data_IF_393864363424
#
_entry.id   IF_393864363424
#
_cell.length_a   1.000
_cell.length_b   1.000
_cell.length_c   1.000
_cell.angle_alpha   90.00
_cell.angle_beta   90.00
_cell.angle_gamma   90.00
#
_symmetry.space_group_name_H-M   'P 1'
#
loop_
_entity.id
_entity.type
_entity.pdbx_description
1 polymer ?
#
# COMPACT_ATOMS: atom_id res chain seq x y z
N UNK A 1 -6.01 -1.15 -22.61
CA UNK A 1 -7.42 -1.26 -23.16
C UNK A 1 -8.14 -0.23 -23.13
N UNK A 2 -8.88 -0.29 -23.82
CA UNK A 2 -9.95 1.50 -23.75
C UNK A 2 -10.92 0.44 -23.59
N UNK A 3 -12.02 0.64 -22.24
CA UNK A 3 -12.87 -0.13 -21.87
C UNK A 3 -14.06 1.21 -22.38
N UNK A 4 -14.75 0.47 -22.70
CA UNK A 4 -16.21 1.56 -22.99
C UNK A 4 -17.58 0.81 -22.29
N UNK A 5 -17.60 2.03 -21.80
CA UNK A 5 -19.44 1.85 -20.55
C UNK A 5 -20.30 2.67 -21.11
N UNK A 6 -21.60 2.06 -21.39
CA UNK A 6 -23.00 2.69 -21.94
C UNK A 6 -23.93 2.10 -20.73
N UNK A 7 -24.18 3.43 -20.15
CA UNK A 7 -25.77 3.01 -19.56
C UNK A 7 -26.75 2.37 -20.05
N UNK A 8 -27.77 1.57 -19.63
CA UNK A 8 -29.42 1.51 -20.27
C UNK A 8 -30.25 2.87 -20.23
N UNK A 9 -30.32 3.05 -21.25
CA UNK A 9 -31.60 4.58 -20.99
C UNK A 9 -32.92 4.63 -20.06
N UNK A 10 -33.40 3.54 -19.75
CA UNK A 10 -34.52 2.88 -19.03
C UNK A 10 -34.24 2.65 -17.55
N UNK A 11 -32.97 2.08 -17.43
CA UNK A 11 -32.16 1.92 -15.79
C UNK A 11 -31.20 2.23 -16.07
N UNK A 12 -31.02 3.84 -15.72
CA UNK A 12 -29.49 4.04 -15.64
C UNK A 12 -28.88 3.26 -14.48
N UNK A 13 -27.81 2.69 -14.85
CA UNK A 13 -26.81 2.40 -13.79
C UNK A 13 -26.08 3.43 -12.67
N UNK A 14 -26.31 3.25 -11.16
CA UNK A 14 -25.66 4.00 -10.24
C UNK A 14 -24.24 3.22 -10.23
N UNK A 15 -23.49 3.61 -9.67
CA UNK A 15 -22.66 3.19 -9.28
C UNK A 15 -21.21 4.06 -7.92
N UNK A 16 -20.89 3.77 -7.34
CA UNK A 16 -19.39 4.29 -6.33
C UNK A 16 -18.68 3.76 -6.66
N UNK A 17 -17.19 4.36 -6.71
CA UNK A 17 -16.10 3.57 -7.10
C UNK A 17 -15.45 4.05 -5.77
N UNK A 18 -14.01 3.63 -5.32
CA UNK A 18 -12.88 3.87 -4.30
C UNK A 18 -11.62 3.45 -4.95
N UNK A 19 -11.06 4.43 -5.00
CA UNK A 19 -9.54 4.26 -5.08
C UNK A 19 -8.56 4.15 -4.34
N UNK A 20 -7.73 3.06 -4.17
CA UNK A 20 -7.12 2.92 -2.79
C UNK A 20 -6.02 2.27 -3.27
N UNK A 21 -4.81 2.67 -2.24
CA UNK A 21 -3.29 1.88 -2.59
C UNK A 21 -2.71 1.57 -1.19
N UNK A 22 -1.52 1.05 -0.83
CA UNK A 22 -1.09 0.22 0.32
C UNK A 22 -0.37 -0.80 0.30
N UNK A 23 0.37 -1.16 1.08
CA UNK A 23 1.10 -2.45 1.18
C UNK A 23 -0.04 -3.54 1.16
N UNK A 24 -0.59 -3.95 1.99
CA UNK A 24 -1.79 -4.59 1.96
C UNK A 24 -3.07 -4.85 0.73
N UNK A 25 -2.70 -3.44 0.16
CA UNK A 25 -4.14 -3.78 -0.32
C UNK A 25 -3.88 -5.00 -1.97
N UNK A 26 -3.51 -5.34 -2.22
CA UNK A 26 -3.06 -6.44 -3.49
C UNK A 26 -3.20 -8.23 -2.38
N UNK A 27 -2.96 -8.16 -1.28
CA UNK A 27 -3.16 -9.24 -0.62
C UNK A 27 -4.65 -9.49 -0.21
N UNK A 28 -5.27 -8.10 0.41
CA UNK A 28 -6.97 -8.21 0.62
C UNK A 28 -7.85 -8.58 -0.33
N UNK A 29 -7.25 -8.66 -1.70
CA UNK A 29 -8.18 -8.49 -2.52
C UNK A 29 -8.01 -9.97 -2.74
N UNK A 30 -7.01 -10.38 -2.78
CA UNK A 30 -6.07 -12.10 -3.19
C UNK A 30 -7.28 -12.29 -2.21
N UNK A 31 -7.24 -11.86 -0.81
CA UNK A 31 -7.86 -12.77 -0.09
C UNK A 31 -9.59 -13.10 -0.13
N UNK A 32 -9.92 -12.09 -1.03
CA UNK A 32 -11.54 -11.89 -1.02
C UNK A 32 -12.08 -12.44 -2.54
N UNK A 33 -10.85 -12.80 -3.09
CA UNK A 33 -10.84 -13.63 -3.91
C UNK A 33 -11.23 -13.42 -5.40
N UNK A 34 -10.62 -11.76 -5.63
CA UNK A 34 -10.12 -10.95 -6.45
C UNK A 34 -9.02 -10.81 -7.28
N UNK A 35 -8.77 -11.09 -8.57
CA UNK A 35 -7.82 -10.34 -8.77
C UNK A 35 -7.63 -9.90 -10.34
N UNK A 36 -6.55 -9.82 -11.28
CA UNK A 36 -6.80 -9.27 -12.84
C UNK A 36 -7.92 -10.77 -13.51
N UNK A 37 -7.92 -11.56 -13.02
CA UNK A 37 -8.25 -12.61 -14.28
C UNK A 37 -9.57 -12.83 -13.28
N UNK A 38 -9.89 -12.03 -12.86
CA UNK A 38 -11.04 -12.50 -11.50
C UNK A 38 -11.32 -11.45 -10.75
N UNK A 39 -11.89 -10.09 -11.85
CA UNK A 39 -12.28 -8.64 -11.14
C UNK A 39 -13.78 -8.49 -10.50
N UNK A 40 -14.25 -9.74 -10.59
CA UNK A 40 -16.11 -9.69 -10.01
C UNK A 40 -16.09 -10.22 -8.52
N UNK A 41 -16.39 -9.59 -8.52
CA UNK A 41 -17.36 -9.71 -6.46
C UNK A 41 -18.31 -10.52 -6.64
N UNK A 42 -18.08 -11.91 -6.30
CA UNK A 42 -19.89 -12.81 -5.92
C UNK A 42 -19.99 -13.11 -4.60
N UNK A 43 -21.24 -12.73 -3.95
CA UNK A 43 -21.29 -12.39 -2.73
C UNK A 43 -22.11 -14.11 -2.18
N UNK A 44 -21.74 -14.35 -1.51
CA UNK A 44 -22.43 -15.68 -0.79
C UNK A 44 -24.01 -15.46 -0.34
N UNK A 45 -24.57 -14.38 -0.26
CA UNK A 45 -25.54 -13.72 0.19
C UNK A 45 -26.33 -12.26 -0.50
N UNK A 46 -27.48 -12.05 -0.43
CA UNK A 46 -27.87 -10.79 -0.87
C UNK A 46 -27.80 -10.11 0.48
N UNK A 47 -27.49 -10.77 1.57
CA UNK A 47 -27.15 -9.44 2.81
C UNK A 47 -25.59 -9.32 3.00
N UNK A 48 -24.66 -10.54 2.46
CA UNK A 48 -23.29 -9.61 2.51
C UNK A 48 -23.33 -9.00 1.03
N UNK A 49 -24.10 -8.97 -0.14
CA UNK A 49 -23.89 -7.78 -1.19
C UNK A 49 -24.59 -6.53 -0.26
N UNK A 50 -25.52 -6.87 0.16
CA UNK A 50 -26.12 -5.52 1.08
C UNK A 50 -25.17 -4.69 2.56
N UNK A 51 -24.52 -5.27 2.76
CA UNK A 51 -23.42 -5.04 3.89
C UNK A 51 -22.43 -4.57 3.12
N UNK A 52 -21.69 -5.51 1.75
CA UNK A 52 -20.50 -4.29 1.61
C UNK A 52 -21.16 -3.08 0.79
N UNK A 53 -21.90 -3.25 0.17
CA UNK A 53 -22.83 -1.75 -0.73
C UNK A 53 -22.79 -1.05 0.82
N UNK A 54 -23.67 -0.76 1.90
CA UNK A 54 -23.93 0.18 2.57
C UNK A 54 -21.86 0.56 3.33
N UNK A 55 -21.50 -0.11 3.42
CA UNK A 55 -20.03 0.45 3.99
C UNK A 55 -19.92 0.92 2.75
N UNK A 56 -19.84 0.62 1.22
CA UNK A 56 -18.84 1.85 0.19
C UNK A 56 -19.70 3.05 0.24
N UNK A 57 -21.01 2.99 0.37
CA UNK A 57 -22.01 4.19 0.63
C UNK A 57 -21.74 4.98 2.08
N UNK A 58 -21.40 4.55 2.91
CA UNK A 58 -20.62 5.11 4.18
C UNK A 58 -19.60 5.89 3.70
N UNK A 59 -18.57 5.79 2.89
CA UNK A 59 -17.54 6.49 2.43
C UNK A 59 -17.80 7.60 2.11
N UNK A 60 -18.57 7.45 1.06
CA UNK A 60 -19.30 9.26 0.67
C UNK A 60 -20.09 9.72 1.06
N UNK A 61 -19.85 9.46 2.61
CA UNK A 61 -20.93 10.25 3.45
C UNK A 61 -20.17 11.25 4.09
N UNK A 62 -18.73 10.75 3.95
CA UNK A 62 -17.74 11.73 4.82
C UNK A 62 -17.52 12.87 4.00
N UNK A 63 -17.71 14.21 4.73
CA UNK A 63 -17.35 15.75 4.64
C UNK A 63 -15.61 15.21 3.78
N UNK A 64 -15.58 16.41 3.06
CA UNK A 64 -13.95 16.53 2.56
C UNK A 64 -12.75 16.82 3.15
N UNK A 65 -13.18 17.66 4.32
CA UNK A 65 -12.56 17.98 5.65
C UNK A 65 -12.54 16.77 6.56
N UNK A 66 -13.03 15.48 6.48
CA UNK A 66 -12.58 14.55 7.20
C UNK A 66 -11.30 14.26 7.41
N UNK A 67 -11.12 13.58 9.19
CA UNK A 67 -9.81 13.20 9.30
C UNK A 67 -9.09 12.03 8.73
N UNK A 68 -8.02 12.03 8.39
CA UNK A 68 -7.59 10.65 7.77
C UNK A 68 -8.12 9.42 7.93
N UNK A 69 -7.75 9.30 9.60
CA UNK A 69 -8.33 8.03 10.34
C UNK A 69 -9.43 7.82 10.49
N UNK A 70 -10.69 8.08 10.00
CA UNK A 70 -11.95 8.12 9.70
C UNK A 70 -11.89 6.98 8.29
N UNK A 71 -11.66 7.54 7.40
CA UNK A 71 -11.77 7.41 5.92
C UNK A 71 -10.90 5.93 5.77
N UNK A 72 -9.85 5.95 6.39
CA UNK A 72 -9.33 4.43 6.55
C UNK A 72 -9.70 3.59 7.12
N UNK A 73 -10.23 3.79 8.47
CA UNK A 73 -10.93 2.74 9.21
C UNK A 73 -12.35 2.61 8.57
N UNK A 74 -13.23 3.23 7.76
CA UNK A 74 -14.08 2.54 7.00
C UNK A 74 -13.85 1.95 5.61
N UNK A 75 -12.32 2.43 5.61
CA UNK A 75 -11.28 1.42 3.96
C UNK A 75 -11.50 -0.21 4.57
N UNK A 76 -11.02 -0.18 6.03
CA UNK A 76 -10.54 -1.69 6.77
C UNK A 76 -12.59 -2.04 6.57
N UNK A 77 -13.18 -1.65 6.73
CA UNK A 77 -14.27 -2.11 7.09
C UNK A 77 -14.64 -2.63 5.67
N UNK A 78 -14.55 -1.59 4.67
CA UNK A 78 -15.22 -2.12 3.09
C UNK A 78 -14.04 -3.03 3.02
N UNK A 79 -13.10 -3.61 3.15
CA UNK A 79 -12.06 -4.50 3.21
C UNK A 79 -12.58 -5.57 3.60
N UNK A 80 -13.01 -5.88 4.90
CA UNK A 80 -13.39 -6.86 5.89
C UNK A 80 -14.83 -7.47 5.49
N UNK A 81 -16.25 -6.57 4.81
CA UNK A 81 -17.25 -6.78 4.11
C UNK A 81 -17.29 -7.57 3.14
N UNK A 82 -16.07 -6.92 1.94
CA UNK A 82 -15.62 -7.42 0.82
C UNK A 82 -14.79 -9.15 0.98
N UNK A 83 -14.01 -9.78 2.03
CA UNK A 83 -13.34 -10.99 2.35
C UNK A 83 -14.61 -11.61 3.23
N UNK A 84 -15.38 -11.13 3.87
CA UNK A 84 -16.34 -11.99 4.61
C UNK A 84 -17.57 -12.62 3.60
N UNK A 85 -17.79 -11.37 2.63
CA UNK A 85 -18.70 -11.92 2.15
C UNK A 85 -18.24 -12.53 0.36
N UNK A 86 -17.19 -12.82 0.34
CA UNK A 86 -17.37 -13.36 -0.89
C UNK A 86 -17.27 -14.51 -0.94
N UNK A 87 -17.96 -15.96 -1.74
CA UNK A 87 -18.14 -16.88 -1.90
C UNK A 87 -16.89 -17.25 -2.20
N UNK A 88 -15.85 -16.69 -3.25
CA UNK A 88 -14.65 -17.01 -3.56
C UNK A 88 -13.80 -16.56 -2.41
N UNK A 89 -13.89 -16.26 -1.52
CA UNK A 89 -12.74 -16.36 -0.27
C UNK A 89 -11.54 -17.67 -0.32
N UNK A 90 -10.32 -17.14 -1.11
CA UNK A 90 -9.36 -18.00 -0.45
C UNK A 90 -8.65 -17.77 0.83
N UNK A 91 -8.65 -18.66 1.69
CA UNK A 91 -8.24 -19.03 2.49
C UNK A 91 -6.65 -19.08 2.33
N UNK A 92 -6.17 -18.04 2.59
CA UNK A 92 -4.94 -17.80 2.76
C UNK A 92 -4.28 -19.15 3.54
N UNK A 93 -4.00 -20.57 3.06
CA UNK A 93 -3.32 -21.28 3.58
C UNK A 93 -1.80 -20.96 3.43
N UNK A 94 -1.36 -20.23 4.13
CA UNK A 94 0.19 -19.63 3.91
C UNK A 94 0.27 -19.29 5.05
N UNK A 95 0.59 -19.72 6.24
CA UNK A 95 1.25 -19.74 7.48
C UNK A 95 0.84 -18.20 8.05
N UNK A 96 -0.06 -18.29 8.97
CA UNK A 96 0.11 -17.64 10.14
C UNK A 96 1.30 -17.13 10.41
N UNK A 97 2.76 -18.12 10.55
CA UNK A 97 3.85 -17.90 10.74
C UNK A 97 4.35 -17.12 9.64
N UNK A 98 4.35 -17.12 8.33
CA UNK A 98 4.56 -16.60 6.99
C UNK A 98 4.16 -14.78 7.48
N UNK A 99 2.59 -14.33 7.71
CA UNK A 99 2.02 -13.25 7.72
C UNK A 99 2.74 -12.68 9.07
N UNK A 100 3.02 -13.56 10.45
CA UNK A 100 4.15 -12.89 11.42
C UNK A 100 5.51 -12.08 10.81
N UNK A 101 6.16 -13.09 10.37
CA UNK A 101 7.07 -12.80 9.37
C UNK A 101 7.46 -11.29 8.91
N UNK A 102 6.50 -11.16 8.04
CA UNK A 102 6.22 -10.25 6.92
C UNK A 102 5.86 -8.96 7.87
N UNK A 103 5.24 -8.82 8.93
CA UNK A 103 4.56 -8.36 10.08
C UNK A 103 5.51 -8.04 10.82
N UNK A 104 6.16 -8.08 11.27
CA UNK A 104 7.72 -8.36 12.20
C UNK A 104 8.72 -7.33 10.83
N UNK A 105 8.45 -8.36 10.02
CA UNK A 105 9.62 -6.87 8.95
C UNK A 105 9.50 -6.10 8.93
N UNK A 106 8.04 -5.66 8.46
CA UNK A 106 7.30 -4.41 8.26
C UNK A 106 7.83 -3.09 9.23
N UNK A 107 7.25 -3.67 10.95
CA UNK A 107 7.25 -2.86 11.77
C UNK A 107 8.71 -2.77 12.37
N UNK A 108 9.81 -3.13 11.88
CA UNK A 108 11.32 -3.31 11.67
C UNK A 108 11.90 -2.11 10.99
N UNK A 109 11.42 -2.13 9.65
CA UNK A 109 11.70 -1.20 8.94
C UNK A 109 11.11 0.21 9.29
N UNK A 110 9.93 0.12 9.85
CA UNK A 110 9.70 1.71 10.13
C UNK A 110 10.03 1.89 11.01
N UNK A 111 10.47 1.17 12.01
CA UNK A 111 11.03 1.74 13.28
C UNK A 111 12.67 2.42 12.86
N UNK A 112 13.50 2.02 11.67
CA UNK A 112 14.71 1.60 11.66
C UNK A 112 15.30 2.15 10.15
N UNK A 113 13.80 2.62 9.36
CA UNK A 113 14.35 3.08 8.01
C UNK A 113 15.41 3.99 7.56
N UNK A 114 15.90 4.87 8.60
CA UNK A 114 17.03 5.85 8.85
C UNK A 114 18.02 5.46 9.17
N UNK A 115 18.41 4.07 9.29
CA UNK A 115 19.39 3.59 10.50
C UNK A 115 20.31 2.46 8.65
N UNK A 116 21.17 1.89 8.72
CA UNK A 116 21.88 1.38 7.47
C UNK A 116 21.52 0.36 8.25
N UNK A 117 20.39 -0.36 8.28
CA UNK A 117 19.75 -1.53 7.73
C UNK A 117 19.55 -2.37 6.86
N UNK A 118 20.00 -3.71 6.74
CA UNK A 118 20.26 -4.67 5.69
C UNK A 118 19.37 -5.38 5.58
N UNK A 119 18.94 -6.04 4.33
CA UNK A 119 18.15 -7.71 4.76
C UNK A 119 18.51 -8.89 5.49
N UNK A 120 20.07 -8.76 5.92
CA UNK A 120 20.14 -9.08 7.05
C UNK A 120 19.45 -9.45 8.54
N UNK A 121 19.54 -8.07 8.95
CA UNK A 121 19.02 -7.74 9.75
C UNK A 121 17.85 -7.96 10.06
N UNK A 122 16.70 -7.76 8.82
CA UNK A 122 15.61 -7.83 8.95
C UNK A 122 15.16 -9.70 9.15
N UNK A 123 16.05 -10.52 8.64
CA UNK A 123 15.91 -11.79 8.63
C UNK A 123 16.14 -12.09 10.02
N UNK A 124 17.19 -11.63 10.55
CA UNK A 124 17.70 -11.96 11.89
C UNK A 124 16.81 -11.50 12.65
N UNK A 125 15.98 -10.36 12.64
CA UNK A 125 15.15 -10.13 13.84
C UNK A 125 13.75 -11.18 13.45
N UNK A 126 13.45 -12.07 12.49
CA UNK A 126 12.60 -12.90 12.56
C UNK A 126 13.00 -14.22 12.97
N UNK A 127 14.48 -14.38 13.45
CA UNK A 127 15.38 -15.76 13.17
C UNK A 127 15.42 -16.92 12.00
N UNK A 128 15.96 -15.92 10.81
CA UNK A 128 15.35 -16.75 9.28
C UNK A 128 16.79 -16.01 9.06
N UNK A 129 16.99 -17.22 7.88
CA UNK A 129 17.88 -17.16 7.24
C UNK A 129 17.56 -16.83 6.07
N UNK A 130 18.36 -15.44 5.46
CA UNK A 130 18.48 -14.89 4.70
C UNK A 130 17.42 -15.05 3.15
N UNK A 131 17.97 -16.10 2.61
CA UNK A 131 17.60 -16.75 1.69
C UNK A 131 16.09 -16.86 1.34
N UNK A 132 15.75 -17.66 2.83
CA UNK A 132 14.10 -17.89 3.25
C UNK A 132 13.71 -16.68 3.49
N UNK A 133 13.99 -15.58 4.35
CA UNK A 133 13.56 -14.53 4.77
C UNK A 133 12.33 -13.65 3.52
N UNK A 134 13.93 -13.54 2.45
CA UNK A 134 13.72 -13.28 1.10
C UNK A 134 12.69 -13.88 0.37
N UNK A 135 12.21 -15.38 0.08
CA UNK A 135 11.14 -15.97 -0.44
C UNK A 135 9.87 -15.32 0.50
N UNK A 136 10.01 -15.77 1.83
CA UNK A 136 8.68 -15.34 2.29
C UNK A 136 8.20 -13.76 2.33
N UNK A 137 9.21 -13.10 2.56
CA UNK A 137 8.49 -11.47 2.36
C UNK A 137 8.53 -11.02 0.76
N UNK A 138 8.83 -11.61 -0.17
CA UNK A 138 8.32 -11.52 -1.58
C UNK A 138 7.09 -12.15 -1.87
N UNK A 139 7.01 -13.29 -1.39
CA UNK A 139 5.85 -13.75 -1.04
C UNK A 139 4.34 -13.52 -0.60
N UNK A 140 4.58 -12.84 0.34
CA UNK A 140 3.68 -11.66 0.86
C UNK A 140 3.07 -10.61 0.49
N UNK A 141 5.00 -9.80 0.32
CA UNK A 141 4.59 -8.42 -0.08
C UNK A 141 4.63 -7.89 -1.91
N UNK A 142 5.02 -9.12 -2.06
CA UNK A 142 4.59 -8.88 -3.23
C UNK A 142 6.29 -8.47 -4.44
N UNK A 143 7.02 -8.05 -3.45
CA UNK A 143 8.94 -7.66 -4.16
C UNK A 143 9.55 -7.48 -3.14
N UNK A 144 10.61 -8.12 -3.53
CA UNK A 144 11.84 -7.71 -2.36
C UNK A 144 11.87 -7.07 -1.17
N UNK A 145 12.52 -7.46 0.15
CA UNK A 145 12.38 -6.58 1.24
C UNK A 145 13.78 -5.45 1.11
N UNK A 146 14.91 -5.80 -0.09
CA UNK A 146 15.71 -4.72 -0.45
C UNK A 146 14.66 -3.32 -1.16
N UNK A 147 13.82 -3.65 -2.18
CA UNK A 147 13.25 -2.94 -3.27
C UNK A 147 12.19 -2.23 -2.22
N UNK A 148 11.55 -2.99 -0.87
CA UNK A 148 10.55 -2.70 -0.01
C UNK A 148 11.08 -1.30 1.02
N UNK A 149 12.41 -1.52 1.16
CA UNK A 149 13.44 -0.93 1.69
C UNK A 149 13.33 0.54 1.19
N UNK A 150 13.78 0.63 -0.03
CA UNK A 150 13.78 1.95 -0.68
C UNK A 150 13.06 2.22 -0.98
N UNK A 151 11.81 1.92 -1.62
CA UNK A 151 10.74 2.59 -1.65
C UNK A 151 10.33 2.97 -0.35
N UNK A 152 10.21 2.43 0.40
CA UNK A 152 9.54 3.37 1.97
C UNK A 152 10.54 3.76 1.98
N UNK A 153 11.81 4.28 2.20
CA UNK A 153 12.64 5.45 2.27
C UNK A 153 12.50 6.59 1.32
N UNK A 154 11.88 6.20 0.24
CA UNK A 154 11.79 7.49 -1.11
C UNK A 154 9.98 7.80 -0.79
N UNK A 155 9.22 7.38 -0.25
CA UNK A 155 8.25 7.86 0.08
C UNK A 155 8.49 8.76 1.29
N UNK A 156 9.09 7.97 2.33
CA UNK A 156 9.70 9.19 3.67
C UNK A 156 10.33 10.59 3.10
N UNK A 157 11.07 10.37 2.14
CA UNK A 157 11.76 11.60 1.31
C UNK A 157 10.97 12.09 0.79
N UNK A 158 9.93 12.03 0.08
CA UNK A 158 8.45 12.93 -0.65
C UNK A 158 8.08 13.74 0.41
N UNK A 159 7.47 12.98 1.61
CA UNK A 159 6.44 13.82 2.48
C UNK A 159 7.81 14.95 2.82
N UNK A 160 8.86 14.72 3.58
CA UNK A 160 10.11 15.50 3.76
C UNK A 160 10.60 17.06 2.67
N UNK A 161 10.41 16.57 1.15
CA UNK A 161 10.63 17.31 0.30
C UNK A 161 9.75 18.12 0.27
N UNK A 162 8.18 17.96 0.38
CA UNK A 162 7.29 18.52 0.15
C UNK A 162 6.47 19.71 1.11
N UNK A 163 7.04 18.94 2.81
CA UNK A 163 6.48 19.84 3.89
C UNK A 163 7.94 20.48 4.64
N UNK A 164 9.08 20.31 4.02
CA UNK A 164 9.45 20.96 5.39
C UNK A 164 10.96 21.62 4.19
N UNK A 165 11.50 22.62 4.35
CA UNK A 165 12.75 23.61 3.85
C UNK A 165 14.19 23.09 4.57
N UNK A 166 14.16 21.56 4.15
CA UNK A 166 15.40 20.78 4.78
C UNK A 166 16.37 20.70 3.33
N UNK A 167 17.58 20.98 3.39
CA UNK A 167 18.62 20.52 1.95
C UNK A 167 18.19 19.16 1.55
N UNK A 168 18.51 19.19 0.22
CA UNK A 168 18.33 17.44 -0.58
C UNK A 168 19.32 16.66 0.54
N UNK A 169 20.40 17.20 1.09
CA UNK A 169 21.70 16.48 1.42
C UNK A 169 21.09 15.96 3.28
N UNK A 170 20.45 17.06 4.40
CA UNK A 170 19.34 16.65 4.91
C UNK A 170 18.83 15.68 5.21
N UNK A 171 17.68 15.53 4.02
CA UNK A 171 16.72 14.56 3.55
C UNK A 171 17.40 13.49 3.09
N UNK A 172 18.58 13.23 1.95
CA UNK A 172 19.27 11.74 2.29
C UNK A 172 19.60 11.25 3.21
N UNK A 173 19.99 12.18 4.51
CA UNK A 173 20.44 11.49 5.75
C UNK A 173 19.63 10.91 6.68
N UNK A 174 18.41 11.73 6.59
CA UNK A 174 17.44 11.64 7.72
C UNK A 174 16.84 10.52 7.00
N UNK A 175 16.66 10.18 5.51
CA UNK A 175 15.91 8.53 5.14
C UNK A 175 16.99 7.60 4.68
N UNK A 176 18.06 7.84 5.44
CA UNK A 176 19.01 6.45 5.78
C UNK A 176 20.06 6.06 4.32
N UNK A 177 20.10 7.36 3.70
CA UNK A 177 21.26 7.47 2.59
C UNK A 177 22.32 8.53 2.80
N UNK A 178 23.24 8.23 3.74
CA UNK A 178 24.67 9.04 3.99
C UNK A 178 24.82 9.89 2.88
N UNK A 179 24.90 8.96 1.84
CA UNK A 179 25.27 9.77 0.44
C UNK A 179 24.39 10.32 -0.49
N UNK A 180 24.33 11.71 -0.85
CA UNK A 180 23.03 12.31 -1.59
C UNK A 180 23.05 11.80 -2.85
N UNK A 181 24.01 11.56 -3.64
CA UNK A 181 24.36 11.30 -5.25
C UNK A 181 23.68 9.84 -5.07
N UNK A 182 23.80 9.10 -4.38
CA UNK A 182 23.31 7.60 -4.20
C UNK A 182 21.53 7.40 -3.70
N UNK A 183 21.31 8.63 -2.66
CA UNK A 183 19.72 8.74 -2.55
C UNK A 183 19.08 9.64 -3.87
N UNK A 184 19.49 10.50 -4.42
CA UNK A 184 19.19 11.26 -5.95
C UNK A 184 18.94 10.17 -6.97
N UNK A 185 20.08 9.44 -7.23
CA UNK A 185 20.15 8.38 -8.49
C UNK A 185 18.51 7.29 -7.84
N UNK A 186 18.48 6.64 -6.42
CA UNK A 186 17.45 5.94 -6.20
C UNK A 186 16.18 6.71 -6.39
N UNK A 187 15.90 7.71 -6.00
CA UNK A 187 14.97 8.71 -5.85
C UNK A 187 14.61 8.82 -7.55
N UNK A 188 15.10 9.26 -8.18
CA UNK A 188 15.33 9.30 -10.00
C UNK A 188 14.66 8.27 -10.28
N UNK A 189 15.27 6.95 -10.17
CA UNK A 189 14.79 5.70 -10.33
C UNK A 189 13.06 5.03 -10.28
N UNK A 190 12.51 5.50 -9.15
CA UNK A 190 11.17 5.27 -8.66
C UNK A 190 10.36 6.92 -8.99
N UNK A 191 10.54 8.05 -8.84
CA UNK A 191 10.00 8.99 -9.37
C UNK A 191 10.21 9.65 -10.67
N UNK A 192 11.04 9.58 -11.40
CA UNK A 192 11.19 9.79 -12.91
C UNK A 192 12.27 11.11 -13.20
N UNK A 193 12.12 11.73 -11.64
CA UNK A 193 12.52 13.04 -11.56
C UNK A 193 13.30 13.34 -10.14
N UNK A 194 14.69 14.06 -10.34
CA UNK A 194 15.38 14.27 -9.19
C UNK A 194 14.50 14.98 -8.08
N UNK A 195 14.85 14.88 -6.94
CA UNK A 195 14.44 15.36 -5.79
C UNK A 195 14.04 16.47 -5.90
N UNK A 196 15.13 17.59 -6.32
CA UNK A 196 15.02 18.95 -6.37
C UNK A 196 13.62 19.72 -7.37
N UNK A 197 13.76 18.90 -8.65
CA UNK A 197 12.24 18.59 -9.33
C UNK A 197 10.94 18.56 -8.65
N UNK A 198 11.14 17.58 -8.05
CA UNK A 198 9.69 16.83 -7.11
C UNK A 198 9.69 18.15 -6.37
N UNK A 199 10.75 18.16 -5.56
CA UNK A 199 10.28 19.69 -4.33
C UNK A 199 9.78 20.86 -5.25
N UNK A 200 10.44 21.49 -6.50
CA UNK A 200 9.46 22.47 -7.30
C UNK A 200 8.06 22.18 -7.56
N UNK A 201 7.90 21.04 -8.31
CA UNK A 201 6.68 20.79 -8.70
C UNK A 201 5.76 20.70 -7.86
N UNK A 202 5.97 19.77 -6.28
CA UNK A 202 4.97 19.36 -5.42
C UNK A 202 4.49 20.58 -4.15
N UNK A 203 5.81 21.54 -3.86
CA UNK A 203 5.76 22.26 -2.91
C UNK A 203 4.54 22.81 -2.85
N UNK A 204 3.46 22.51 -1.72
CA UNK A 204 2.39 23.03 -1.64
C UNK A 204 2.69 24.50 -1.60
N UNK A 205 1.58 25.11 -2.16
CA UNK A 205 1.80 27.18 -2.08
C UNK A 205 1.85 27.36 -0.65
N UNK A 206 2.79 27.59 -0.12
CA UNK A 206 2.91 27.94 1.15
C UNK A 206 2.33 29.60 0.71
#
# INVERSE_FOLDING_TARGET
>A
RINLYSADQKFPWEYVWVEFDGLRAKELMEEAGLSNDHPVFHPISDTAADKLRDEMLRLTQYPDNSRPLGIIGQLYLIMDALIQGSSNKKRLQGGKLSRFYAQEALSFIEQNYALPITVEDMANRCNLDRSYFGKVFKDMIGQSPQDFLIRYRMSKATSLLTSTSLSIGDISVQVGYPNQLHFSRAFRNIYGMSPRQYRQQNKLLS
#
